data_IF_094560398501
#
_entry.id   IF_094560398501
#
_cell.length_a   1.000
_cell.length_b   1.000
_cell.length_c   1.000
_cell.angle_alpha   90.00
_cell.angle_beta   90.00
_cell.angle_gamma   90.00
#
_symmetry.space_group_name_H-M   'P 1'
#
loop_
_entity.id
_entity.type
_entity.pdbx_description
1 polymer ?
#
# COMPACT_ATOMS: atom_id res chain seq x y z
N UNK A 1 59.75 10.39 32.24
CA UNK A 1 58.87 10.56 32.27
C UNK A 1 58.42 10.16 30.58
N UNK A 2 58.23 9.40 29.65
CA UNK A 2 58.21 9.37 28.06
C UNK A 2 56.55 9.11 27.89
N UNK A 3 55.72 10.66 27.35
CA UNK A 3 54.86 10.48 26.92
C UNK A 3 54.35 9.33 25.77
N UNK A 4 53.53 8.95 25.42
CA UNK A 4 52.68 7.92 24.56
C UNK A 4 51.63 8.91 23.96
N UNK A 5 51.80 9.67 23.04
CA UNK A 5 50.79 9.86 22.30
C UNK A 5 49.89 8.91 21.49
N UNK A 6 49.05 8.86 22.19
CA UNK A 6 47.92 7.79 21.60
C UNK A 6 47.18 8.35 20.47
N UNK A 7 47.40 8.39 19.38
CA UNK A 7 46.62 8.84 18.23
C UNK A 7 45.29 7.81 18.40
N UNK A 8 44.18 8.44 18.72
CA UNK A 8 42.77 7.72 18.39
C UNK A 8 42.45 7.70 17.05
N UNK A 9 42.86 6.67 16.20
CA UNK A 9 42.36 6.08 15.12
C UNK A 9 41.20 6.00 14.97
N UNK A 10 40.84 7.42 14.28
CA UNK A 10 39.22 7.58 13.88
C UNK A 10 39.09 6.75 12.09
N UNK A 11 39.74 5.51 12.51
CA UNK A 11 38.92 4.50 11.57
C UNK A 11 37.93 4.06 11.56
N UNK A 12 36.76 4.55 12.01
CA UNK A 12 35.14 4.07 12.19
C UNK A 12 34.66 3.79 10.20
N UNK A 13 35.14 2.90 9.79
CA UNK A 13 35.10 2.14 8.59
C UNK A 13 33.71 2.98 7.70
N UNK A 14 33.98 3.76 6.55
CA UNK A 14 33.41 4.23 5.86
C UNK A 14 32.85 2.90 4.66
N UNK A 15 33.18 1.54 5.41
CA UNK A 15 32.73 0.38 4.93
C UNK A 15 30.90 0.11 5.18
N UNK A 16 30.73 0.43 6.44
CA UNK A 16 29.08 0.17 6.77
C UNK A 16 28.24 0.85 6.46
N UNK A 17 28.08 2.06 5.43
CA UNK A 17 26.82 2.76 4.73
C UNK A 17 26.20 1.41 4.04
N UNK A 18 25.45 1.53 3.68
CA UNK A 18 24.52 0.64 2.60
C UNK A 18 24.20 0.85 1.68
N UNK A 19 24.86 0.33 0.73
CA UNK A 19 25.44 0.47 -0.74
C UNK A 19 24.13 0.48 -1.39
N UNK A 20 23.63 1.41 -2.81
CA UNK A 20 22.98 0.90 -2.98
C UNK A 20 22.47 -0.11 -4.33
N UNK A 21 21.72 -1.44 -4.13
CA UNK A 21 21.58 -2.61 -4.97
C UNK A 21 20.44 -2.65 -5.78
N UNK A 22 20.82 -2.24 -7.09
CA UNK A 22 19.62 -1.99 -8.34
C UNK A 22 18.98 -3.11 -8.50
N UNK A 23 19.83 -4.41 -8.19
CA UNK A 23 19.07 -5.40 -8.47
C UNK A 23 18.17 -6.16 -7.44
N UNK A 24 18.65 -5.67 -6.53
CA UNK A 24 17.09 -6.06 -5.26
C UNK A 24 16.03 -5.06 -5.03
N UNK A 25 16.35 -3.42 -5.77
CA UNK A 25 15.95 -2.95 -5.50
C UNK A 25 14.50 -3.13 -6.86
N UNK A 26 15.15 -3.18 -8.06
CA UNK A 26 13.98 -4.06 -8.90
C UNK A 26 12.68 -4.98 -8.64
N UNK A 27 13.98 -5.80 -8.36
CA UNK A 27 13.10 -6.61 -7.52
C UNK A 27 12.22 -6.62 -6.17
N UNK A 28 12.30 -5.39 -5.38
CA UNK A 28 11.21 -5.47 -4.58
C UNK A 28 10.53 -5.08 -5.09
N UNK A 29 10.53 -3.85 -6.04
CA UNK A 29 9.64 -3.14 -7.21
C UNK A 29 8.62 -3.97 -7.85
N UNK A 30 9.22 -5.38 -8.78
CA UNK A 30 8.64 -6.31 -8.89
C UNK A 30 7.94 -7.02 -8.65
N UNK A 31 8.14 -7.28 -7.52
CA UNK A 31 7.34 -8.44 -6.33
C UNK A 31 5.93 -7.47 -5.77
N UNK A 32 6.27 -5.85 -5.84
CA UNK A 32 4.98 -5.20 -5.37
C UNK A 32 4.38 -5.34 -6.62
N UNK A 33 4.21 -4.35 -8.15
CA UNK A 33 3.74 -4.55 -8.97
C UNK A 33 3.02 -6.32 -9.07
N UNK A 34 3.70 -7.49 -9.06
CA UNK A 34 3.22 -9.03 -8.77
C UNK A 34 1.93 -8.76 -8.01
N UNK A 35 2.29 -7.81 -6.43
CA UNK A 35 1.23 -7.92 -5.80
C UNK A 35 -0.19 -7.12 -6.27
N UNK A 36 0.16 -5.98 -6.56
CA UNK A 36 -0.92 -5.47 -7.15
C UNK A 36 -1.52 -6.34 -8.14
N UNK A 37 -1.13 -6.92 -9.46
CA UNK A 37 -1.76 -7.56 -10.27
C UNK A 37 -2.48 -8.98 -9.60
N UNK A 38 -2.02 -8.97 -8.41
CA UNK A 38 -2.61 -10.82 -7.86
C UNK A 38 -3.92 -10.26 -7.10
N UNK A 39 -4.18 -9.05 -6.79
CA UNK A 39 -4.86 -8.21 -5.86
C UNK A 39 -6.11 -8.00 -7.03
N UNK A 40 -5.51 -7.83 -8.43
CA UNK A 40 -6.76 -7.43 -9.51
C UNK A 40 -6.89 -8.75 -9.95
N UNK A 41 -6.27 -10.26 -9.52
CA UNK A 41 -7.08 -11.15 -10.22
C UNK A 41 -7.64 -11.63 -8.99
N UNK A 42 -7.23 -11.96 -7.59
CA UNK A 42 -8.44 -12.02 -6.32
C UNK A 42 -9.32 -11.34 -6.89
N UNK A 43 -9.60 -10.26 -7.30
CA UNK A 43 -11.14 -9.54 -7.59
C UNK A 43 -11.57 -9.91 -8.78
N UNK A 44 -11.09 -10.83 -10.00
CA UNK A 44 -11.28 -11.58 -11.02
C UNK A 44 -12.48 -12.56 -10.15
N UNK A 45 -11.51 -13.78 -9.70
CA UNK A 45 -11.67 -14.87 -8.97
C UNK A 45 -13.56 -14.24 -8.32
N UNK A 46 -13.59 -13.57 -7.35
CA UNK A 46 -14.57 -13.39 -6.05
C UNK A 46 -15.58 -12.24 -7.54
N UNK A 47 -15.42 -11.76 -8.20
CA UNK A 47 -16.47 -10.93 -9.75
C UNK A 47 -17.10 -12.03 -10.36
N UNK A 48 -16.25 -13.13 -10.77
CA UNK A 48 -16.62 -14.06 -11.60
C UNK A 48 -17.27 -15.43 -10.83
N UNK A 49 -18.02 -15.01 -9.52
CA UNK A 49 -18.54 -16.04 -8.88
C UNK A 49 -17.42 -17.58 -8.75
N UNK A 50 -16.33 -17.38 -8.82
CA UNK A 50 -15.40 -18.58 -8.94
C UNK A 50 -15.03 -19.20 -7.58
N UNK A 51 -14.67 -18.27 -6.94
CA UNK A 51 -14.05 -18.69 -5.36
C UNK A 51 -14.75 -19.80 -4.20
N UNK A 52 -15.43 -20.80 -4.85
CA UNK A 52 -15.54 -22.00 -4.86
C UNK A 52 -15.72 -23.12 -5.79
N UNK A 53 -15.01 -23.12 -6.85
CA UNK A 53 -14.85 -23.68 -8.11
C UNK A 53 -13.71 -25.17 -7.68
N UNK A 54 -13.18 -24.51 -6.85
CA UNK A 54 -12.17 -26.16 -6.08
C UNK A 54 -12.04 -26.08 -4.67
N UNK A 55 -12.49 -27.40 -4.85
CA UNK A 55 -13.27 -27.88 -3.03
C UNK A 55 -12.42 -27.83 -2.27
N UNK A 56 -11.19 -28.58 -2.44
CA UNK A 56 -10.04 -28.54 -1.54
C UNK A 56 -8.55 -27.57 -1.88
N UNK A 57 -7.78 -27.81 -0.95
CA UNK A 57 -6.55 -27.06 -0.77
C UNK A 57 -5.86 -27.67 -0.01
N UNK A 58 -4.45 -27.66 -0.04
CA UNK A 58 -3.65 -26.43 -1.33
C UNK A 58 -3.31 -26.95 -2.60
N UNK A 59 -3.87 -28.64 -3.03
CA UNK A 59 -3.98 -29.13 -4.50
C UNK A 59 -5.34 -28.32 -4.68
N UNK A 60 -5.81 -29.13 -6.08
CA UNK A 60 -7.26 -28.31 -6.49
C UNK A 60 -7.43 -29.58 -7.49
N UNK A 61 -8.57 -30.37 -6.84
CA UNK A 61 -9.18 -31.38 -7.38
C UNK A 61 -8.23 -32.62 -6.88
N UNK A 62 -6.91 -32.63 -5.89
CA UNK A 62 -5.78 -33.83 -5.56
C UNK A 62 -4.83 -33.12 -6.79
N UNK A 63 -5.18 -32.24 -7.99
CA UNK A 63 -3.92 -32.36 -8.51
C UNK A 63 -2.94 -30.99 -8.33
N UNK A 64 -1.78 -31.11 -9.15
CA UNK A 64 -0.96 -29.66 -8.76
C UNK A 64 -1.64 -28.96 -10.04
N UNK A 65 -1.91 -29.26 -11.63
CA UNK A 65 -2.67 -28.84 -12.31
C UNK A 65 -3.97 -29.54 -12.75
N UNK A 66 -5.35 -28.61 -12.51
CA UNK A 66 -6.73 -29.37 -12.83
C UNK A 66 -6.67 -28.73 -14.33
N UNK A 67 -7.01 -29.14 -14.59
CA UNK A 67 -8.21 -28.66 -15.90
C UNK A 67 -8.29 -27.43 -15.83
N UNK A 68 -8.17 -26.55 -16.85
CA UNK A 68 -8.29 -25.26 -16.35
C UNK A 68 -9.63 -24.51 -17.29
N UNK A 69 -10.80 -25.37 -16.90
CA UNK A 69 -12.26 -24.80 -17.37
C UNK A 69 -13.05 -23.79 -16.43
N UNK A 70 -13.73 -23.28 -16.77
CA UNK A 70 -14.48 -22.50 -16.25
C UNK A 70 -14.11 -21.83 -15.09
N UNK A 71 -14.76 -21.97 -13.69
CA UNK A 71 -14.50 -21.53 -12.59
C UNK A 71 -13.28 -21.76 -12.61
N UNK A 72 -12.77 -23.04 -12.46
CA UNK A 72 -11.41 -23.37 -12.15
C UNK A 72 -10.10 -22.61 -12.54
N UNK A 73 -9.99 -21.61 -14.09
CA UNK A 73 -9.19 -21.15 -14.62
C UNK A 73 -9.36 -19.67 -13.85
N UNK A 74 -9.97 -19.27 -13.06
CA UNK A 74 -10.05 -18.34 -12.33
C UNK A 74 -9.62 -18.64 -10.68
N UNK A 75 -10.04 -19.52 -10.48
CA UNK A 75 -9.44 -19.80 -9.22
C UNK A 75 -8.25 -20.67 -8.94
N UNK A 76 -7.96 -21.44 -9.59
CA UNK A 76 -6.08 -22.12 -9.63
C UNK A 76 -6.08 -20.91 -10.34
N UNK A 77 -5.84 -20.18 -11.17
CA UNK A 77 -5.05 -19.20 -12.01
C UNK A 77 -4.99 -17.66 -11.10
N UNK A 78 -5.45 -17.42 -9.61
CA UNK A 78 -5.40 -17.03 -8.55
C UNK A 78 -4.17 -17.81 -7.47
N UNK A 79 -4.44 -19.13 -7.39
CA UNK A 79 -3.66 -19.84 -6.31
C UNK A 79 -2.25 -19.54 -6.81
N UNK A 80 -2.01 -19.87 -8.28
CA UNK A 80 -0.70 -19.86 -9.06
C UNK A 80 -0.31 -18.59 -8.72
N UNK A 81 -0.51 -17.49 -9.33
CA UNK A 81 0.07 -16.32 -8.91
C UNK A 81 0.29 -15.94 -7.80
N UNK A 82 -0.51 -16.20 -6.48
CA UNK A 82 -0.38 -16.14 -5.05
C UNK A 82 1.17 -16.81 -4.92
N UNK A 83 0.83 -18.30 -5.37
CA UNK A 83 2.64 -19.16 -5.20
C UNK A 83 3.51 -18.81 -5.82
N UNK A 84 3.30 -17.75 -6.64
CA UNK A 84 4.70 -16.84 -7.60
C UNK A 84 4.59 -15.56 -6.77
N UNK A 85 4.07 -15.30 -6.21
CA UNK A 85 4.01 -13.53 -5.21
C UNK A 85 4.74 -14.58 -4.25
N UNK A 86 4.42 -15.50 -3.55
CA UNK A 86 4.97 -15.94 -2.44
C UNK A 86 5.91 -15.81 -2.15
N UNK A 87 6.71 -17.11 -3.51
CA UNK A 87 7.88 -17.56 -3.59
C UNK A 87 9.31 -15.89 -4.44
N UNK A 88 8.56 -14.97 -5.15
CA UNK A 88 8.93 -13.82 -5.08
C UNK A 88 9.15 -12.73 -3.54
N UNK A 89 8.05 -13.42 -3.00
CA UNK A 89 8.62 -12.70 -1.45
C UNK A 89 9.71 -13.55 -0.57
N UNK A 90 9.67 -14.79 -0.69
CA UNK A 90 10.37 -15.49 0.21
C UNK A 90 12.01 -14.90 -0.42
N UNK A 91 12.11 -15.35 -1.74
CA UNK A 91 13.69 -14.57 -2.60
C UNK A 91 13.58 -13.28 -1.89
N UNK A 92 12.66 -12.40 -1.52
CA UNK A 92 13.23 -11.38 -1.37
C UNK A 92 13.60 -10.73 0.07
N UNK A 93 13.07 -11.42 0.68
CA UNK A 93 13.12 -11.91 2.06
C UNK A 93 14.35 -12.28 2.62
N UNK A 94 14.92 -13.45 2.02
CA UNK A 94 15.97 -14.03 2.21
C UNK A 94 17.21 -12.89 2.04
N UNK A 95 16.86 -12.47 0.66
CA UNK A 95 18.19 -11.59 0.14
C UNK A 95 18.32 -10.31 1.05
N UNK A 96 17.20 -9.70 1.12
CA UNK A 96 17.40 -8.71 2.07
C UNK A 96 17.92 -9.21 3.36
N UNK A 97 17.66 -10.16 4.02
CA UNK A 97 17.74 -10.20 5.71
C UNK A 97 19.62 -10.68 5.43
N UNK A 98 20.34 -11.18 4.66
CA UNK A 98 21.76 -11.38 4.14
C UNK A 98 22.44 -10.40 4.05
N UNK A 99 21.68 -9.27 2.98
CA UNK A 99 22.33 -7.87 2.49
C UNK A 99 22.21 -6.80 2.88
N UNK A 100 20.85 -6.48 3.82
CA UNK A 100 20.95 -5.47 4.92
C UNK A 100 21.17 -5.52 6.06
N UNK A 101 22.16 -4.38 6.21
CA UNK A 101 22.78 -3.95 7.86
C UNK A 101 21.57 -3.97 8.63
N UNK A 102 20.62 -2.91 8.51
CA UNK A 102 19.18 -2.37 9.17
C UNK A 102 18.66 -3.37 9.86
N UNK A 103 18.30 -3.61 11.38
CA UNK A 103 17.71 -4.78 11.77
C UNK A 103 15.94 -4.00 11.24
N UNK A 104 15.26 -3.16 11.22
CA UNK A 104 14.26 -2.29 10.83
C UNK A 104 13.57 -3.16 9.73
N UNK A 105 14.87 -3.24 8.81
CA UNK A 105 14.41 -3.45 7.54
C UNK A 105 14.29 -4.67 6.92
N UNK A 106 15.57 -5.91 7.71
CA UNK A 106 14.96 -7.12 7.59
C UNK A 106 14.16 -7.41 8.09
N UNK A 107 13.70 -7.25 9.73
CA UNK A 107 12.33 -7.48 10.89
C UNK A 107 11.10 -7.31 9.54
N UNK A 108 11.29 -5.92 8.67
CA UNK A 108 10.25 -5.88 7.47
C UNK A 108 9.82 -6.87 6.99
N UNK A 109 11.40 -7.14 6.29
CA UNK A 109 11.60 -8.57 5.01
C UNK A 109 10.87 -9.56 5.54
N UNK A 110 11.32 -10.42 7.15
CA UNK A 110 10.47 -11.24 7.64
C UNK A 110 8.78 -10.78 7.64
N UNK A 111 8.48 -10.16 8.26
CA UNK A 111 7.30 -9.59 8.27
C UNK A 111 6.47 -9.87 7.37
N UNK A 112 7.14 -8.99 6.19
CA UNK A 112 6.08 -9.81 4.84
C UNK A 112 6.28 -11.25 4.35
N UNK A 113 7.15 -12.19 4.67
CA UNK A 113 6.67 -13.27 4.33
C UNK A 113 6.25 -14.21 5.44
N UNK A 114 5.69 -13.34 6.76
CA UNK A 114 4.81 -14.03 7.60
C UNK A 114 3.57 -13.72 6.97
N UNK A 115 3.57 -12.63 6.68
CA UNK A 115 2.23 -11.78 6.47
C UNK A 115 1.82 -12.52 4.63
N UNK A 116 2.49 -13.24 4.13
CA UNK A 116 2.40 -13.85 3.08
C UNK A 116 1.85 -15.16 3.40
N UNK A 117 2.53 -15.75 3.87
CA UNK A 117 2.21 -17.31 4.39
C UNK A 117 0.64 -17.30 5.10
N UNK A 118 0.74 -16.45 6.11
CA UNK A 118 -0.44 -16.15 6.48
C UNK A 118 -2.04 -15.78 5.73
N UNK A 119 -1.37 -15.13 4.65
CA UNK A 119 -2.73 -14.78 3.15
C UNK A 119 -2.96 -16.65 2.82
N UNK A 120 -1.75 -17.18 2.27
CA UNK A 120 -1.65 -18.41 2.13
C UNK A 120 -2.96 -19.10 2.73
N UNK A 121 -2.83 -19.45 4.22
CA UNK A 121 -3.49 -20.11 4.87
C UNK A 121 -4.92 -19.45 4.98
N UNK A 122 -5.03 -18.31 5.12
CA UNK A 122 -6.65 -17.52 5.30
C UNK A 122 -7.02 -17.88 3.62
N UNK A 123 -6.19 -17.45 2.99
CA UNK A 123 -7.46 -17.78 1.64
C UNK A 123 -7.92 -19.59 1.51
N UNK A 124 -6.69 -20.32 1.89
CA UNK A 124 -7.03 -22.02 2.15
C UNK A 124 -8.53 -21.77 2.98
N UNK A 125 -8.19 -21.38 4.20
CA UNK A 125 -9.41 -21.44 5.30
C UNK A 125 -10.68 -20.79 4.21
N UNK A 126 -10.69 -19.58 3.45
CA UNK A 126 -11.74 -19.46 3.02
C UNK A 126 -12.80 -20.30 1.80
N UNK A 127 -11.45 -21.05 1.27
CA UNK A 127 -12.45 -21.99 0.49
C UNK A 127 -12.75 -23.24 1.30
N UNK A 128 -11.64 -23.99 2.34
CA UNK A 128 -12.38 -25.17 3.20
C UNK A 128 -13.36 -25.08 4.37
N UNK A 129 -13.86 -23.41 4.78
CA UNK A 129 -15.17 -22.88 5.01
C UNK A 129 -16.05 -22.56 4.20
N UNK A 130 -16.34 -22.92 3.28
CA UNK A 130 -17.46 -21.99 2.06
C UNK A 130 -17.69 -20.57 2.34
N UNK A 131 -16.37 -19.76 2.38
CA UNK A 131 -16.19 -18.10 2.08
C UNK A 131 -16.96 -17.85 3.08
N UNK A 132 -16.85 -17.74 4.84
CA UNK A 132 -17.39 -17.12 5.74
C UNK A 132 -17.12 -15.66 5.80
N UNK A 133 -17.51 -15.06 5.66
CA UNK A 133 -17.67 -13.45 6.20
C UNK A 133 -16.14 -12.93 6.93
N UNK A 134 -16.27 -13.43 7.70
CA UNK A 134 -15.17 -13.03 8.70
C UNK A 134 -13.60 -13.50 8.39
N UNK A 135 -13.60 -14.53 8.16
CA UNK A 135 -12.22 -15.11 6.89
C UNK A 135 -11.82 -14.16 5.69
N UNK A 136 -13.00 -14.23 4.70
CA UNK A 136 -12.93 -13.95 3.84
C UNK A 136 -12.47 -12.08 4.06
N UNK A 137 -12.78 -11.42 4.80
CA UNK A 137 -12.72 -10.14 5.16
C UNK A 137 -11.37 -9.91 5.71
N UNK A 138 -11.42 -10.90 6.61
CA UNK A 138 -9.77 -10.80 6.90
C UNK A 138 -8.84 -11.15 5.91
N UNK A 139 -8.61 -11.84 4.92
CA UNK A 139 -8.17 -12.04 3.91
C UNK A 139 -7.83 -11.17 3.32
N UNK A 140 -9.05 -10.30 2.78
CA UNK A 140 -8.98 -8.97 2.07
C UNK A 140 -7.87 -7.84 2.30
N UNK A 141 -8.50 -7.65 4.01
CA UNK A 141 -7.77 -7.12 5.08
C UNK A 141 -6.39 -6.90 4.98
N UNK A 142 -6.12 -8.16 5.15
CA UNK A 142 -4.23 -8.95 5.55
C UNK A 142 -3.90 -8.65 4.02
N UNK A 143 -4.33 -9.19 2.68
CA UNK A 143 -3.76 -9.09 1.30
C UNK A 143 -3.63 -7.09 1.54
N UNK A 144 -4.06 -6.49 1.26
CA UNK A 144 -4.32 -4.83 1.63
C UNK A 144 -2.63 -4.60 2.70
N UNK A 145 -2.51 -5.05 4.45
CA UNK A 145 -1.32 -5.14 4.62
C UNK A 145 -0.08 -5.87 4.29
N UNK A 146 -0.21 -6.58 3.64
CA UNK A 146 0.58 -7.05 2.96
C UNK A 146 1.40 -6.79 1.89
N UNK A 147 0.61 -5.72 0.94
CA UNK A 147 1.02 -4.73 0.11
C UNK A 147 1.61 -3.58 0.51
N UNK A 148 0.72 -2.44 1.33
CA UNK A 148 1.61 -1.69 2.07
C UNK A 148 3.29 -2.62 2.53
N UNK A 149 3.03 -3.22 3.27
CA UNK A 149 4.54 -3.91 3.27
C UNK A 149 5.49 -3.86 2.89
N UNK A 150 5.16 -4.68 1.38
CA UNK A 150 6.24 -5.01 0.48
C UNK A 150 6.06 -3.44 -0.37
N UNK A 151 5.60 -2.30 -0.15
CA UNK A 151 5.39 -0.94 -0.70
C UNK A 151 6.67 -0.24 0.14
N UNK A 152 6.40 -0.58 1.27
CA UNK A 152 7.45 -0.37 2.08
C UNK A 152 9.06 -0.48 2.08
N UNK A 153 8.90 -2.22 2.21
CA UNK A 153 10.29 -2.77 1.99
C UNK A 153 10.76 -2.51 0.37
N UNK A 154 10.14 -2.42 -0.55
CA UNK A 154 10.86 -1.75 -1.95
C UNK A 154 10.95 -0.17 -1.88
N UNK A 155 10.11 0.16 -0.92
CA UNK A 155 10.55 2.12 -0.30
C UNK A 155 12.16 2.25 0.02
N UNK A 156 12.23 0.94 1.19
CA UNK A 156 13.28 1.26 2.05
C UNK A 156 14.60 0.37 0.99
N UNK A 157 14.60 0.04 -0.09
CA UNK A 157 16.04 -0.37 -0.89
C UNK A 157 15.99 1.15 -2.14
N UNK A 158 15.33 1.98 -2.30
CA UNK A 158 14.98 3.08 -3.01
C UNK A 158 16.33 3.60 -2.86
N UNK A 159 17.28 4.33 -3.56
CA UNK A 159 18.28 5.65 -3.55
C UNK A 159 17.62 6.44 -3.03
N UNK A 160 16.09 7.11 -3.31
CA UNK A 160 15.70 8.25 -2.40
C UNK A 160 16.04 8.08 -1.24
N UNK A 161 15.35 6.52 -0.07
CA UNK A 161 15.60 6.45 1.20
C UNK A 161 17.03 6.07 1.80
N UNK A 162 17.86 5.53 0.67
CA UNK A 162 19.46 5.56 1.66
C UNK A 162 20.01 6.83 1.44
N UNK A 163 19.70 7.66 0.19
CA UNK A 163 20.29 9.22 0.54
C UNK A 163 19.43 10.52 1.53
N UNK A 164 18.31 9.64 1.62
CA UNK A 164 17.82 10.65 2.65
C UNK A 164 18.42 11.11 4.02
N UNK A 165 18.38 12.44 4.50
CA UNK A 165 18.72 12.75 5.55
C UNK A 165 17.66 12.01 7.07
N UNK A 166 18.42 11.96 7.97
CA UNK A 166 17.18 11.09 9.34
C UNK A 166 17.21 12.39 9.87
N UNK A 167 15.68 12.62 9.93
CA UNK A 167 14.98 13.47 10.86
C UNK A 167 14.42 14.49 10.37
N UNK A 168 13.80 14.27 9.06
CA UNK A 168 12.99 15.84 8.70
C UNK A 168 12.29 16.32 9.37
N UNK A 169 11.90 16.96 9.64
CA UNK A 169 10.56 17.65 10.00
C UNK A 169 9.40 17.98 9.43
N UNK A 170 8.33 17.86 9.97
CA UNK A 170 7.02 17.80 9.45
C UNK A 170 6.79 19.15 8.77
N UNK A 171 6.81 19.41 7.32
CA UNK A 171 6.48 20.13 6.81
C UNK A 171 4.99 20.95 6.24
N UNK A 172 4.34 22.15 6.84
CA UNK A 172 3.11 21.95 7.07
C UNK A 172 2.28 21.16 6.45
N UNK A 173 1.94 19.83 7.35
CA UNK A 173 1.71 19.40 8.08
C UNK A 173 0.89 18.04 6.58
N UNK A 174 2.17 17.92 5.66
CA UNK A 174 2.24 17.53 4.65
C UNK A 174 1.91 15.98 5.34
N UNK A 175 2.41 15.23 6.38
CA UNK A 175 2.79 13.99 6.64
C UNK A 175 1.70 13.27 7.47
N UNK A 176 1.45 14.27 8.03
CA UNK A 176 0.02 14.06 9.01
C UNK A 176 -1.46 13.76 7.23
N UNK A 177 -1.24 15.05 6.81
CA UNK A 177 -2.13 14.44 5.76
C UNK A 177 -2.45 13.03 4.88
N UNK A 178 -0.62 12.51 4.56
CA UNK A 178 -0.17 11.36 4.07
C UNK A 178 -1.10 9.91 4.80
N UNK A 179 -0.25 10.07 5.96
CA UNK A 179 -0.79 9.09 7.03
C UNK A 179 -2.30 8.65 7.04
N UNK A 180 -3.46 10.46 7.24
CA UNK A 180 -4.80 9.84 7.13
C UNK A 180 -5.67 9.74 6.12
N UNK A 181 -4.66 9.94 5.09
CA UNK A 181 -5.40 9.41 3.89
C UNK A 181 -4.88 8.04 3.23
N UNK A 182 -3.75 7.81 4.06
CA UNK A 182 -3.81 6.35 4.01
C UNK A 182 -4.49 4.98 4.74
N UNK A 183 -4.74 6.13 6.46
CA UNK A 183 -5.60 5.40 7.21
C UNK A 183 -7.21 5.33 6.44
N UNK A 184 -7.63 6.77 5.92
CA UNK A 184 -8.83 6.57 5.77
C UNK A 184 -9.34 5.69 4.43
N UNK A 185 -8.03 5.71 3.68
CA UNK A 185 -8.52 4.65 2.13
C UNK A 185 -8.59 3.28 3.13
N UNK A 186 -7.48 2.72 3.74
CA UNK A 186 -7.80 1.55 4.50
C UNK A 186 -8.96 1.32 5.10
N UNK A 187 -9.29 2.11 5.83
CA UNK A 187 -10.79 1.60 6.41
C UNK A 187 -11.48 1.82 5.63
N UNK A 188 -11.97 2.62 4.34
CA UNK A 188 -13.08 2.44 3.04
C UNK A 188 -12.65 1.06 2.21
N UNK A 189 -11.62 0.43 2.06
CA UNK A 189 -11.20 -0.63 1.71
C UNK A 189 -12.13 -1.98 2.59
N UNK A 190 -11.48 -1.82 3.88
CA UNK A 190 -12.26 -2.55 5.09
C UNK A 190 -14.03 -2.97 4.99
N UNK A 191 -14.52 -1.08 4.76
CA UNK A 191 -15.71 -1.32 4.81
C UNK A 191 -16.52 -1.91 3.32
N UNK A 192 -15.37 -1.63 1.74
CA UNK A 192 -15.65 -2.32 0.49
C UNK A 192 -15.72 -3.86 1.15
N UNK A 193 -14.83 -4.11 1.38
CA UNK A 193 -14.32 -5.60 1.69
C UNK A 193 -15.60 -6.60 2.33
N UNK A 194 -16.04 -5.98 3.47
CA UNK A 194 -17.54 -6.00 4.37
C UNK A 194 -18.61 -5.85 3.29
N UNK A 195 -18.92 -4.90 2.80
CA UNK A 195 -20.14 -4.57 1.64
C UNK A 195 -19.99 -6.20 0.84
N UNK A 196 -18.67 -6.48 0.39
CA UNK A 196 -18.34 -7.52 -0.91
C UNK A 196 -19.21 -8.84 0.01
N UNK A 197 -18.46 -9.21 0.95
CA UNK A 197 -18.87 -11.15 1.30
C UNK A 197 -20.16 -10.94 1.89
N UNK A 198 -21.10 -9.60 2.46
CA UNK A 198 -22.25 -9.88 3.01
C UNK A 198 -23.35 -9.73 2.25
N UNK A 199 -22.80 -8.99 0.14
CA UNK A 199 -23.61 -9.27 -1.02
C UNK A 199 -24.54 -8.08 -1.29
N UNK A 200 -23.90 -6.83 -0.43
CA UNK A 200 -24.79 -5.69 -0.50
C UNK A 200 -24.24 -4.31 -1.60
N UNK A 201 -23.60 -5.23 -2.18
CA UNK A 201 -23.12 -4.52 -3.55
C UNK A 201 -24.24 -3.72 -4.40
N UNK A 202 -25.16 -4.13 -4.64
CA UNK A 202 -26.47 -3.63 -5.38
C UNK A 202 -27.42 -3.54 -4.26
N UNK A 203 -27.07 -3.67 -2.84
CA UNK A 203 -28.26 -2.98 -1.98
C UNK A 203 -29.06 -1.52 -1.91
N UNK A 204 -28.22 -0.87 -2.74
CA UNK A 204 -29.05 0.66 -3.18
C UNK A 204 -28.37 0.53 -4.69
N UNK A 205 -29.91 0.74 -5.54
CA UNK A 205 -29.21 -0.13 -7.10
C UNK A 205 -29.64 1.43 -7.81
N UNK A 206 -29.33 2.53 -7.52
CA UNK A 206 -28.96 3.67 -8.60
C UNK A 206 -28.03 4.75 -7.83
N UNK A 207 -27.43 5.64 -8.49
CA UNK A 207 -26.34 6.60 -8.64
C UNK A 207 -26.27 7.77 -9.00
N UNK A 208 -26.32 8.88 -8.64
CA UNK A 208 -25.51 8.82 -7.28
C UNK A 208 -26.53 8.86 -6.54
N UNK A 209 -27.94 9.18 -6.60
CA UNK A 209 -29.02 9.17 -5.38
C UNK A 209 -29.25 7.72 -4.69
N UNK A 210 -29.43 7.34 -3.51
CA UNK A 210 -29.68 6.45 -3.15
C UNK A 210 -31.60 5.84 -2.51
N UNK A 211 -32.15 5.05 -3.56
CA UNK A 211 -33.82 4.77 -4.09
C UNK A 211 -34.55 6.53 -4.37
N UNK A 212 -33.76 7.68 -5.18
CA UNK A 212 -33.93 8.77 -5.28
C UNK A 212 -34.39 9.72 -4.87
N UNK A 213 -33.13 9.63 -3.34
CA UNK A 213 -32.88 10.75 -2.54
C UNK A 213 -31.88 10.34 -2.00
N UNK A 214 -31.01 11.69 -1.22
CA UNK A 214 -30.00 11.92 -1.10
C UNK A 214 -29.39 10.67 0.38
N UNK A 215 -30.52 10.69 0.83
CA UNK A 215 -30.17 9.74 2.51
C UNK A 215 -31.37 8.52 1.76
N UNK A 216 -30.83 6.90 2.04
CA UNK A 216 -31.67 6.36 1.68
C UNK A 216 -32.39 6.14 3.34
N UNK A 217 -33.30 5.25 3.04
CA UNK A 217 -34.21 4.87 4.30
C UNK A 217 -33.25 3.36 4.78
N UNK A 218 -32.88 3.57 5.94
CA UNK A 218 -32.08 2.58 6.57
C UNK A 218 -32.52 1.57 6.45
N UNK A 219 -33.05 0.45 5.73
CA UNK A 219 -34.05 -1.03 6.40
C UNK A 219 -33.70 -1.95 6.56
N UNK A 220 -31.92 -1.78 6.47
CA UNK A 220 -31.39 -3.59 6.88
C UNK A 220 -29.79 -2.65 6.62
N UNK A 221 -29.11 -3.43 7.00
CA UNK A 221 -27.58 -3.53 6.98
C UNK A 221 -26.75 -3.75 6.27
N UNK A 222 -27.13 -4.28 4.74
CA UNK A 222 -26.93 -4.31 3.75
C UNK A 222 -26.96 -2.53 3.11
N UNK A 223 -27.77 -2.14 3.12
CA UNK A 223 -28.33 -0.47 2.56
C UNK A 223 -27.41 0.57 3.70
N UNK A 224 -27.34 -0.08 4.87
CA UNK A 224 -26.56 0.93 5.87
C UNK A 224 -24.84 0.61 5.43
N UNK A 225 -24.31 -0.77 4.86
CA UNK A 225 -23.50 -0.34 5.08
C UNK A 225 -22.82 -0.07 3.07
N UNK A 226 -23.39 -0.35 2.32
CA UNK A 226 -23.22 0.43 1.04
C UNK A 226 -23.48 1.61 0.83
N UNK A 227 -24.19 2.46 1.64
CA UNK A 227 -24.60 3.59 1.93
C UNK A 227 -23.13 4.44 2.63
N UNK A 228 -22.69 3.31 3.95
CA UNK A 228 -21.50 3.89 4.61
C UNK A 228 -20.03 3.95 3.87
N UNK A 229 -20.27 2.74 2.63
CA UNK A 229 -19.09 3.00 1.48
C UNK A 229 -19.44 4.41 0.33
N UNK A 230 -20.50 4.53 0.33
CA UNK A 230 -20.79 5.96 -0.73
C UNK A 230 -20.21 7.20 0.11
N UNK A 231 -20.35 7.22 1.48
CA UNK A 231 -20.26 8.17 2.70
C UNK A 231 -18.37 8.32 2.45
N UNK A 232 -18.06 7.32 2.51
CA UNK A 232 -16.61 6.72 3.01
C UNK A 232 -15.84 7.21 1.62
N UNK A 233 -16.04 7.24 0.55
CA UNK A 233 -15.70 7.54 -0.36
C UNK A 233 -15.15 8.53 -0.97
N UNK A 234 -16.60 9.56 -0.41
CA UNK A 234 -16.56 11.07 -0.34
C UNK A 234 -15.11 11.68 0.41
N UNK A 235 -15.30 10.63 1.35
CA UNK A 235 -14.04 11.10 2.79
C UNK A 235 -12.94 10.88 2.34
N UNK A 236 -12.48 9.72 1.95
CA UNK A 236 -11.49 9.77 0.68
C UNK A 236 -11.22 10.79 -0.53
N UNK A 237 -12.44 10.98 -0.51
CA UNK A 237 -11.53 12.35 -1.79
C UNK A 237 -10.97 13.36 -1.08
N UNK A 238 -12.04 13.49 -0.02
CA UNK A 238 -11.38 14.92 0.96
C UNK A 238 -10.54 14.71 1.75
N UNK A 239 -9.54 13.39 1.69
CA UNK A 239 -8.22 13.51 2.29
C UNK A 239 -7.55 13.63 1.50
N UNK A 240 -7.69 12.49 0.27
CA UNK A 240 -6.76 13.25 -0.91
C UNK A 240 -6.49 14.25 -1.32
N UNK A 241 -7.44 14.99 -1.40
CA UNK A 241 -7.28 16.63 -1.95
C UNK A 241 -6.84 17.78 -0.95
N UNK A 242 -7.07 16.85 0.14
CA UNK A 242 -6.01 17.58 1.25
C UNK A 242 -4.81 17.71 1.15
N UNK A 243 -3.91 16.46 0.67
CA UNK A 243 -2.91 15.25 0.73
C UNK A 243 -2.29 15.86 -0.36
N UNK A 244 -3.21 16.73 -1.59
CA UNK A 244 -2.60 17.26 -3.05
C UNK A 244 -2.37 18.79 -2.71
N UNK A 245 -3.28 19.02 -1.67
CA UNK A 245 -3.40 20.60 -1.50
C UNK A 245 -1.67 21.17 -0.69
N UNK A 246 -1.57 19.80 0.00
CA UNK A 246 -0.25 19.87 0.99
C UNK A 246 0.83 19.65 0.50
N UNK A 247 0.63 18.86 -0.78
CA UNK A 247 2.11 18.70 -1.20
C UNK A 247 2.36 19.59 -2.46
N UNK A 248 1.29 19.97 -2.80
CA UNK A 248 1.88 21.78 -4.05
C UNK A 248 2.60 22.49 -3.28
N UNK A 249 1.56 22.80 -1.62
CA UNK A 249 1.96 23.29 -0.81
C UNK A 249 3.42 23.43 0.14
N UNK A 250 4.10 22.19 0.09
CA UNK A 250 5.26 21.37 0.34
C UNK A 250 6.43 21.97 -0.77
N UNK A 251 6.09 22.35 -1.81
CA UNK A 251 6.93 22.89 -2.99
C UNK A 251 7.57 21.42 -3.68
N UNK A 252 7.49 20.36 -3.14
CA UNK A 252 8.25 19.23 -3.86
C UNK A 252 7.80 18.63 -4.81
N UNK A 253 8.23 18.82 -6.28
CA UNK A 253 7.21 17.99 -7.47
C UNK A 253 7.45 16.86 -7.55
N UNK A 254 7.63 15.71 -6.68
CA UNK A 254 7.56 14.63 -6.65
C UNK A 254 6.82 14.15 -5.78
N UNK A 255 6.33 14.98 -4.48
CA UNK A 255 4.62 14.92 -3.95
C UNK A 255 3.93 15.27 -4.54
N UNK A 256 3.85 16.38 -5.43
CA UNK A 256 2.85 17.01 -6.56
C UNK A 256 2.58 15.71 -7.72
N UNK A 257 3.79 15.55 -8.07
CA UNK A 257 2.87 14.43 -8.88
C UNK A 257 2.21 13.27 -8.51
N UNK A 258 2.51 13.13 -7.55
CA UNK A 258 2.34 11.92 -6.70
C UNK A 258 0.65 11.73 -6.43
N UNK A 259 0.91 13.10 -5.69
CA UNK A 259 -0.90 13.81 -4.95
C UNK A 259 -1.44 13.62 -6.08
N UNK A 260 -0.81 14.17 -7.20
CA UNK A 260 -2.02 14.37 -8.54
C UNK A 260 -2.80 13.40 -9.05
N UNK A 261 -1.82 12.40 -9.42
CA UNK A 261 -2.01 11.41 -10.07
C UNK A 261 -3.02 10.23 -9.15
N UNK A 262 -3.03 10.01 -7.70
CA UNK A 262 -3.72 9.89 -6.59
C UNK A 262 -5.12 10.47 -6.76
N UNK A 263 -5.51 11.94 -7.06
CA UNK A 263 -6.28 12.99 -6.88
C UNK A 263 -7.22 12.33 -8.01
N UNK A 264 -6.95 12.33 -9.22
CA UNK A 264 -6.95 11.82 -10.45
C UNK A 264 -7.73 10.11 -10.60
N UNK A 265 -6.58 9.49 -9.68
CA UNK A 265 -7.06 7.96 -9.72
C UNK A 265 -8.25 7.36 -8.20
N UNK A 266 -8.35 8.71 -7.39
CA UNK A 266 -9.87 8.55 -7.07
C UNK A 266 -11.02 8.70 -7.22
N UNK A 267 -10.90 10.07 -8.61
CA UNK A 267 -12.13 10.82 -9.39
C UNK A 267 -12.61 8.96 -10.55
N UNK A 268 -11.52 8.46 -10.77
CA UNK A 268 -11.24 6.78 -11.80
C UNK A 268 -12.32 5.71 -10.95
N UNK A 269 -11.67 5.75 -9.48
CA UNK A 269 -12.45 5.28 -8.58
C UNK A 269 -13.75 5.00 -8.44
N UNK A 270 -13.78 6.55 -7.97
CA UNK A 270 -15.40 6.90 -8.07
C UNK A 270 -16.91 6.57 -9.22
N UNK A 271 -16.37 6.85 -10.37
CA UNK A 271 -16.35 6.54 -11.25
C UNK A 271 -17.15 4.71 -11.66
N UNK A 272 -15.62 4.15 -11.39
CA UNK A 272 -15.74 2.44 -11.42
C UNK A 272 -16.95 2.10 -10.38
N UNK A 273 -16.86 3.20 -9.01
CA UNK A 273 -17.95 2.43 -7.94
C UNK A 273 -19.63 2.93 -8.51
N UNK A 274 -19.65 3.55 -9.33
CA UNK A 274 -20.69 3.71 -10.32
C UNK A 274 -21.11 3.15 -11.20
N UNK A 275 -20.11 2.81 -12.36
CA UNK A 275 -20.29 1.91 -13.17
C UNK A 275 -20.52 0.21 -12.50
N UNK A 276 -19.84 0.16 -11.42
CA UNK A 276 -20.17 -1.00 -10.55
C UNK A 276 -21.44 -1.27 -10.19
N UNK A 277 -22.27 -0.41 -9.62
CA UNK A 277 -23.48 -0.05 -9.49
C UNK A 277 -24.63 -0.19 -10.99
N UNK A 278 -24.26 0.62 -11.69
CA UNK A 278 -24.88 0.75 -12.78
C UNK A 278 -25.17 -0.37 -13.99
N UNK A 279 -23.90 -1.02 -13.79
CA UNK A 279 -23.50 -2.28 -14.57
C UNK A 279 -24.17 -4.10 -14.21
N UNK A 280 -24.90 -3.35 -12.99
CA UNK A 280 -25.33 -4.61 -12.26
C UNK A 280 -24.20 -6.09 -11.53
N UNK A 281 -22.93 -5.50 -11.34
CA UNK A 281 -21.45 -5.73 -10.89
C UNK A 281 -21.29 -6.35 -12.12
N UNK A 282 -21.32 -5.65 -13.23
CA UNK A 282 -20.06 -6.46 -13.76
C UNK A 282 -18.80 -6.42 -13.50
N UNK A 283 -18.34 -7.36 -14.26
CA UNK A 283 -16.59 -8.22 -13.74
C UNK A 283 -15.86 -7.33 -13.94
N UNK A 284 -15.83 -6.98 -15.15
CA UNK A 284 -14.20 -5.81 -15.43
C UNK A 284 -14.63 -4.54 -14.23
N UNK A 285 -15.46 -3.32 -14.18
CA UNK A 285 -15.74 -2.07 -13.60
C UNK A 285 -15.42 -2.92 -12.08
N UNK A 286 -15.80 -3.91 -11.58
CA UNK A 286 -16.18 -4.45 -9.92
C UNK A 286 -14.50 -4.94 -9.89
N UNK A 287 -13.81 -5.69 -10.67
CA UNK A 287 -12.75 -6.11 -10.40
C UNK A 287 -11.41 -4.75 -10.51
N UNK A 288 -11.58 -3.83 -11.48
CA UNK A 288 -10.83 -2.67 -11.77
C UNK A 288 -11.13 -2.11 -10.55
N UNK A 289 -12.10 -1.73 -9.79
CA UNK A 289 -12.53 -0.99 -8.57
C UNK A 289 -11.83 -1.41 -7.14
N UNK A 290 -11.40 -2.69 -7.35
CA UNK A 290 -10.39 -3.68 -6.17
C UNK A 290 -9.19 -2.95 -6.32
N UNK A 291 -8.85 -3.28 -7.72
CA UNK A 291 -7.54 -3.18 -8.18
C UNK A 291 -6.87 -1.83 -7.99
N UNK A 292 -7.82 -0.68 -8.49
CA UNK A 292 -7.41 0.58 -8.24
C UNK A 292 -7.33 1.29 -6.73
N UNK A 293 -8.39 0.62 -5.77
CA UNK A 293 -8.33 1.04 -4.51
C UNK A 293 -7.19 0.68 -3.61
N UNK A 294 -6.71 -0.83 -4.23
CA UNK A 294 -5.47 -1.28 -3.63
C UNK A 294 -4.39 -0.02 -4.05
N UNK A 295 -4.10 0.35 -5.32
CA UNK A 295 -2.88 1.08 -6.19
C UNK A 295 -3.56 2.55 -5.21
N UNK A 296 -4.35 3.27 -4.65
CA UNK A 296 -4.72 4.52 -4.48
C UNK A 296 -3.81 4.35 -2.51
N UNK A 297 -3.98 3.24 -2.06
CA UNK A 297 -3.89 2.90 -0.66
C UNK A 297 -2.64 2.95 -1.11
N UNK A 298 -1.88 2.27 -1.73
CA UNK A 298 -0.63 2.03 -2.07
C UNK A 298 0.46 3.14 -2.20
N UNK A 299 -0.12 3.97 -3.05
CA UNK A 299 0.05 5.52 -3.32
C UNK A 299 0.41 6.19 -1.98
N UNK A 300 -0.75 6.65 -1.09
CA UNK A 300 -1.23 6.93 -0.21
C UNK A 300 0.08 6.67 1.14
N UNK A 301 -0.04 5.38 0.99
CA UNK A 301 1.05 4.89 1.90
C UNK A 301 3.09 5.11 1.64
N UNK A 302 2.97 5.04 0.00
CA UNK A 302 4.42 5.43 -0.25
C UNK A 302 4.69 7.37 -0.11
N UNK A 303 3.46 7.84 -0.23
CA UNK A 303 3.85 9.82 0.24
C UNK A 303 4.19 10.09 1.90
N UNK A 304 3.16 8.64 2.40
CA UNK A 304 3.25 9.02 3.94
C UNK A 304 4.90 8.50 4.53
N UNK A 305 5.70 7.77 3.13
CA UNK A 305 6.95 6.96 3.96
C UNK A 305 7.67 7.86 3.47
N UNK A 306 7.51 8.30 2.35
CA UNK A 306 8.30 9.51 2.17
C UNK A 306 8.43 10.98 2.54
N UNK A 307 6.91 11.34 3.43
CA UNK A 307 7.36 12.42 3.89
C UNK A 307 8.02 12.12 5.46
N UNK A 308 8.72 10.84 5.79
CA UNK A 308 9.48 10.63 6.89
C UNK A 308 10.93 11.18 6.67
N UNK A 309 11.25 11.04 4.96
CA UNK A 309 12.28 10.87 4.68
C UNK A 309 13.03 12.21 4.23
N UNK A 310 11.91 12.62 2.92
CA UNK A 310 12.27 13.84 2.26
C UNK A 310 11.39 15.16 2.74
N UNK A 311 12.48 15.24 3.94
CA UNK A 311 11.94 17.13 4.13
C UNK A 311 13.66 18.03 4.53
N UNK A 312 13.71 18.63 3.45
CA UNK A 312 14.81 19.61 3.62
C UNK A 312 15.21 20.26 5.20
N UNK A 313 16.04 20.05 5.25
CA UNK A 313 16.68 21.02 6.55
C UNK A 313 15.80 22.46 6.35
N UNK A 314 15.22 23.11 7.55
CA UNK A 314 15.25 24.67 7.21
C UNK A 314 16.94 25.07 6.91
N UNK A 315 17.17 25.59 6.07
CA UNK A 315 18.59 26.83 5.80
C UNK A 315 18.46 27.40 7.71
N UNK A 316 19.75 26.85 7.85
CA UNK A 316 20.60 26.97 9.12
C UNK A 316 20.04 29.15 9.04
N UNK A 317 20.12 29.48 10.01
CA UNK A 317 19.64 30.91 9.95
C UNK A 317 21.56 31.30 9.85
N UNK A 318 21.87 31.71 8.78
CA UNK A 318 22.74 31.89 8.56
C UNK A 318 24.19 32.69 9.56
N UNK A 319 24.82 31.56 9.94
CA UNK A 319 25.85 32.45 10.84
C UNK A 319 26.29 33.31 10.50
N UNK A 320 25.92 34.54 11.14
CA UNK A 320 25.95 35.71 10.83
C UNK A 320 27.42 35.61 11.01
N UNK A 321 28.43 36.26 10.21
CA UNK A 321 30.33 36.41 10.18
C UNK A 321 29.87 37.87 11.03
N UNK A 322 30.02 37.36 12.41
CA UNK A 322 30.51 39.02 12.84
C UNK A 322 31.80 39.42 12.06
N UNK A 323 31.70 41.03 12.06
CA UNK A 323 32.51 41.67 11.39
C UNK A 323 34.00 41.30 12.27
N UNK A 324 34.95 40.86 11.65
CA UNK A 324 36.09 40.82 11.95
C UNK A 324 36.53 42.68 12.32
N UNK A 325 36.35 42.81 13.42
CA UNK A 325 36.68 44.26 13.80
C UNK A 325 38.40 44.27 13.21
N UNK A 326 39.06 44.98 12.56
CA UNK A 326 40.35 45.44 11.83
C UNK A 326 40.84 46.27 12.93
N UNK A 327 42.45 45.78 13.88
CA UNK A 327 42.84 46.64 14.83
C UNK A 327 42.87 48.01 14.26
N UNK A 328 42.94 49.18 15.05
CA UNK A 328 43.03 50.30 14.75
C UNK A 328 44.37 50.64 15.15
N UNK A 329 45.36 50.69 13.97
CA UNK A 329 46.48 51.60 14.11
C UNK A 329 46.47 52.69 14.92
N UNK A 330 47.20 52.96 16.42
CA UNK A 330 47.43 54.26 16.78
C UNK A 330 48.23 55.32 15.84
N UNK A 331 48.13 56.39 15.42
CA UNK A 331 48.99 57.26 14.79
C UNK A 331 48.67 58.91 15.78
#
# INVERSE_FOLDING_TARGET
MSGRSGAVSTSTTLRDAPRFDRGRHRFAVATASATLVLIFVGGLVTSTGSGLSVPDWPLSYGMLMPPMVGGVFYEHGHRMAASVVGFLTLVLAVWTARSESRPGVRRLAWAALAAVVAQGVLGGLTVIFLLPTPVSVAHACLAQTFFCIVIALAYSTSREWLAAPSGAADVRGLRGAALAAAVIVYLQLLIGAVMRHIGAGLAIPDFPLAFGRLLPPVSSVPVLVHFAHRVGGLVVLVAVARLFLRARRAGDPRFARLASALLGLVLFQIALGAATVLTTKAVTPTTLHVATGAAILGGCWLAALRSFRLLRPRPSTAVVAAPVARPVTQS
#
